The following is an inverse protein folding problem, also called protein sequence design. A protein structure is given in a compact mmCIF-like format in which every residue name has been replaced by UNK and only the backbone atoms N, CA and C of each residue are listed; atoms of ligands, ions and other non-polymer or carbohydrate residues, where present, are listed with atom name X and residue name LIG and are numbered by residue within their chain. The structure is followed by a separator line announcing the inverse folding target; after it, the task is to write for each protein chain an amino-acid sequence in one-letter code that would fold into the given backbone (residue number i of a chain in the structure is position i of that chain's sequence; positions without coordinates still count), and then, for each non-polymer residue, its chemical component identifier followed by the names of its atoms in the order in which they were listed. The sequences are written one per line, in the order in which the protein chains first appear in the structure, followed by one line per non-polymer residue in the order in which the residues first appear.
data_IF_967923042390
#
_entry.id   IF_967923042390
#
_cell.length_a   1.000
_cell.length_b   1.000
_cell.length_c   1.000
_cell.angle_alpha   90.00
_cell.angle_beta   90.00
_cell.angle_gamma   90.00
#
_symmetry.space_group_name_H-M   'P 1'
#
loop_
_entity.id
_entity.type
_entity.pdbx_description
1 polymer ?
#
# COMPACT_ATOMS: atom_id res chain seq x y z
N UNK A 1 1.83 -39.13 5.67
CA UNK A 1 2.06 -37.65 5.22
C UNK A 1 0.96 -36.26 5.73
N UNK A 2 2.36 -35.72 6.49
CA UNK A 2 1.40 -34.55 6.06
C UNK A 2 1.46 -33.95 5.07
N UNK A 3 0.22 -33.17 4.67
CA UNK A 3 0.06 -32.26 3.69
C UNK A 3 0.52 -30.65 4.02
N UNK A 4 1.17 -29.71 3.42
CA UNK A 4 1.54 -28.52 4.08
C UNK A 4 0.09 -27.67 3.84
N UNK A 5 0.11 -26.62 4.80
CA UNK A 5 -1.14 -25.76 4.38
C UNK A 5 -0.31 -24.77 4.04
N UNK A 6 -0.55 -23.83 2.62
CA UNK A 6 -0.24 -22.58 2.44
C UNK A 6 -1.02 -21.78 2.68
N UNK A 7 -0.98 -20.52 3.17
CA UNK A 7 -2.26 -19.22 3.20
C UNK A 7 -1.75 -18.30 2.69
N UNK A 8 -2.10 -17.24 1.85
CA UNK A 8 -1.67 -15.98 1.68
C UNK A 8 -0.94 -15.39 2.57
N UNK A 9 0.49 -14.51 2.06
CA UNK A 9 0.74 -13.62 2.83
C UNK A 9 0.19 -12.66 3.02
N UNK A 10 0.51 -11.60 4.02
CA UNK A 10 -0.29 -10.38 4.77
C UNK A 10 0.02 -9.18 3.91
N UNK A 11 -0.85 -8.85 2.73
CA UNK A 11 -0.08 -7.90 1.80
C UNK A 11 -0.20 -6.89 2.48
N UNK A 12 -1.18 -6.48 3.22
CA UNK A 12 -0.73 -4.82 3.83
C UNK A 12 0.09 -4.88 4.55
N UNK A 13 0.33 -5.87 5.86
CA UNK A 13 1.35 -5.70 6.32
C UNK A 13 2.92 -5.36 5.95
N UNK A 14 3.08 -6.38 5.08
CA UNK A 14 4.59 -6.18 3.86
C UNK A 14 4.35 -4.93 3.30
N UNK A 15 3.40 -4.49 2.45
CA UNK A 15 3.07 -2.61 1.76
C UNK A 15 3.63 -1.93 2.54
N UNK A 16 2.74 -2.28 3.92
CA UNK A 16 3.06 -1.18 5.04
C UNK A 16 4.36 -0.71 5.60
N UNK A 17 4.84 -2.42 5.73
CA UNK A 17 5.93 -1.54 6.20
C UNK A 17 7.17 -1.88 4.97
N UNK A 18 7.13 -2.02 3.77
CA UNK A 18 7.72 -1.35 2.83
C UNK A 18 7.40 0.15 2.71
N UNK A 19 6.57 0.58 2.95
CA UNK A 19 6.14 2.22 2.61
C UNK A 19 6.85 2.90 3.72
N UNK A 20 6.59 2.06 5.20
CA UNK A 20 7.00 3.06 6.46
C UNK A 20 8.45 3.32 6.13
N UNK A 21 9.20 2.52 5.22
CA UNK A 21 10.68 2.19 5.98
C UNK A 21 10.79 3.71 4.65
N UNK A 22 10.50 3.31 3.42
CA UNK A 22 10.64 4.50 2.06
C UNK A 22 10.46 5.50 1.93
N UNK A 23 9.16 5.90 2.36
CA UNK A 23 8.16 7.08 2.24
C UNK A 23 8.66 7.86 3.13
N UNK A 24 9.64 8.23 4.60
CA UNK A 24 10.51 9.39 5.05
C UNK A 24 11.83 9.42 4.26
N UNK A 25 12.64 8.70 3.72
CA UNK A 25 13.67 8.97 2.51
C UNK A 25 12.49 9.59 1.76
N UNK A 26 12.17 9.84 1.02
CA UNK A 26 11.55 10.54 -0.15
C UNK A 26 10.39 11.51 0.34
N UNK A 27 10.78 12.16 1.37
CA UNK A 27 10.01 13.64 1.47
C UNK A 27 8.96 13.66 2.41
N UNK A 28 8.62 12.09 3.31
CA UNK A 28 6.94 12.09 3.67
C UNK A 28 7.71 11.48 5.07
N UNK A 29 8.45 12.58 5.84
CA UNK A 29 9.24 11.69 7.02
C UNK A 29 8.26 11.55 8.55
N UNK A 30 6.65 12.20 8.48
CA UNK A 30 5.79 12.01 9.04
C UNK A 30 5.30 10.33 8.90
N UNK A 31 5.01 10.11 7.06
CA UNK A 31 3.84 9.29 6.77
C UNK A 31 4.33 7.99 6.78
N UNK A 32 4.04 7.16 8.66
CA UNK A 32 4.49 6.30 8.78
C UNK A 32 3.10 5.54 9.68
N UNK A 33 3.59 3.77 9.80
CA UNK A 33 2.43 3.13 10.60
C UNK A 33 2.70 3.95 12.30
N UNK A 34 4.07 3.92 12.46
CA UNK A 34 4.37 3.88 13.95
C UNK A 34 3.69 5.52 14.05
N UNK A 35 3.86 6.58 13.07
CA UNK A 35 3.43 7.93 13.70
C UNK A 35 1.43 7.92 13.32
N UNK A 36 1.04 6.67 13.05
CA UNK A 36 -0.74 6.54 12.62
C UNK A 36 -0.74 7.27 11.90
N UNK A 37 0.02 7.95 10.56
CA UNK A 37 -0.18 8.66 9.08
C UNK A 37 -0.06 7.91 8.12
N UNK A 38 0.04 6.69 8.24
CA UNK A 38 0.22 5.24 7.23
C UNK A 38 -0.61 4.10 8.12
N UNK A 39 -1.51 3.35 7.30
CA UNK A 39 -2.35 2.28 7.85
C UNK A 39 -3.01 2.12 6.92
N UNK A 40 -4.61 0.66 7.18
CA UNK A 40 -5.86 0.52 6.52
C UNK A 40 -6.57 0.91 6.34
N UNK A 41 -6.88 2.27 8.01
CA UNK A 41 -7.93 3.00 7.76
C UNK A 41 -7.74 4.81 8.11
N UNK A 42 -8.73 5.41 7.90
CA UNK A 42 -8.43 6.93 8.39
C UNK A 42 -7.78 6.73 9.39
N UNK A 43 -6.88 8.06 9.61
CA UNK A 43 -7.26 8.68 10.75
C UNK A 43 -7.95 8.88 12.13
N UNK A 44 -8.53 8.49 13.08
CA UNK A 44 -9.31 8.95 13.70
C UNK A 44 -9.46 10.17 14.57
N UNK A 45 -8.01 10.56 15.08
CA UNK A 45 -7.77 11.69 15.41
C UNK A 45 -8.44 13.35 14.74
N UNK A 46 -8.64 13.98 15.62
CA UNK A 46 -9.44 15.51 15.31
C UNK A 46 -8.22 16.63 16.02
N UNK A 47 -8.20 17.74 14.99
CA UNK A 47 -8.01 17.73 13.42
C UNK A 47 -7.38 16.07 13.09
N UNK A 48 -7.51 15.90 11.68
CA UNK A 48 -7.06 14.78 10.95
C UNK A 48 -4.97 15.21 10.88
N UNK A 49 -4.45 14.42 10.57
CA UNK A 49 -3.04 15.12 10.13
C UNK A 49 -3.53 15.28 8.73
N UNK A 50 -2.17 16.74 8.49
CA UNK A 50 -2.34 17.64 6.59
C UNK A 50 -2.29 16.51 6.01
N UNK A 51 -1.42 15.68 6.00
CA UNK A 51 -0.39 14.57 4.88
C UNK A 51 -0.91 12.97 5.75
N UNK A 52 -1.57 12.16 5.21
CA UNK A 52 -1.68 10.39 5.78
C UNK A 52 -1.76 9.86 4.21
N UNK A 53 -1.12 8.35 4.29
CA UNK A 53 -1.43 7.37 3.42
C UNK A 53 -2.60 6.56 3.86
N UNK A 54 -3.51 6.09 3.24
CA UNK A 54 -3.95 4.60 3.52
C UNK A 54 -3.81 3.23 2.38
N UNK A 55 -3.75 2.58 2.80
CA UNK A 55 -3.60 1.08 1.68
C UNK A 55 -4.10 0.24 2.38
N UNK A 56 -5.13 -0.01 1.37
CA UNK A 56 -6.12 -1.89 1.62
C UNK A 56 -5.98 -2.37 0.50
N UNK A 57 -6.29 -4.07 0.77
CA UNK A 57 -6.23 -4.91 -0.03
C UNK A 57 -8.06 -5.12 -0.51
N UNK A 58 -7.57 -4.88 -1.87
CA UNK A 58 -8.68 -5.24 -2.45
C UNK A 58 -8.99 -6.47 -3.43
N UNK A 59 -9.13 -7.83 -2.75
CA UNK A 59 -9.26 -8.42 -3.28
C UNK A 59 -7.71 -8.83 -3.99
N UNK A 60 -8.24 -10.15 -4.84
CA UNK A 60 -7.03 -11.17 -5.35
C UNK A 60 -7.31 -11.77 -6.53
N UNK A 61 -6.30 -12.46 -6.79
CA UNK A 61 -6.65 -14.57 -7.24
C UNK A 61 -5.52 -14.68 -6.49
N UNK A 62 -5.82 -16.32 -6.87
CA UNK A 62 -4.72 -17.33 -6.58
C UNK A 62 -4.14 -16.92 -8.72
N UNK A 63 -2.55 -17.38 -8.46
CA UNK A 63 -1.77 -17.20 -9.66
C UNK A 63 -1.43 -18.81 -10.17
N UNK A 64 -1.13 -19.35 -9.19
CA UNK A 64 -0.28 -21.10 -8.69
C UNK A 64 -0.08 -21.68 -7.30
N UNK A 65 -0.26 -22.84 -6.74
CA UNK A 65 -0.31 -23.20 -6.11
C UNK A 65 0.40 -22.56 -4.22
N UNK A 66 1.46 -21.69 -5.01
CA UNK A 66 2.25 -21.10 -3.49
C UNK A 66 2.71 -19.58 -4.35
N UNK A 67 1.65 -19.10 -4.81
CA UNK A 67 1.63 -17.90 -5.39
C UNK A 67 0.35 -17.01 -5.29
N UNK A 68 -0.10 -15.87 -5.04
CA UNK A 68 -1.04 -15.32 -5.16
C UNK A 68 -1.16 -13.81 -5.81
N UNK A 69 -1.93 -13.43 -6.26
CA UNK A 69 -1.76 -12.31 -6.53
C UNK A 69 -3.26 -11.12 -6.48
N UNK A 70 -2.83 -10.51 -4.68
CA UNK A 70 -3.29 -9.78 -4.19
C UNK A 70 -3.43 -8.50 -5.44
N UNK A 71 -4.72 -7.71 -5.22
CA UNK A 71 -4.53 -6.18 -5.30
C UNK A 71 -4.71 -5.27 -4.13
N UNK A 72 -4.22 -4.21 -4.41
CA UNK A 72 -3.89 -2.52 -3.10
C UNK A 72 -4.34 -1.62 -3.77
N UNK A 73 -5.43 -1.27 -3.37
CA UNK A 73 -5.14 0.39 -3.10
C UNK A 73 -4.78 1.11 -2.37
N UNK A 74 -3.70 2.15 -3.06
CA UNK A 74 -3.49 2.89 -2.32
C UNK A 74 -3.44 4.31 -2.84
N UNK A 75 -3.70 4.93 -1.18
CA UNK A 75 -4.15 6.41 -1.10
C UNK A 75 -3.80 7.31 -0.56
N UNK A 76 -3.52 8.39 -1.08
CA UNK A 76 -2.61 9.78 -0.23
C UNK A 76 -3.48 10.86 -0.26
N UNK A 77 -3.69 10.99 0.72
CA UNK A 77 -4.49 12.11 1.17
C UNK A 77 -3.79 13.49 1.88
N UNK A 78 -3.99 14.70 1.72
CA UNK A 78 -3.49 15.91 1.89
C UNK A 78 -4.65 17.38 1.64
N UNK A 79 -4.65 18.14 2.66
CA UNK A 79 -4.85 19.45 2.26
C UNK A 79 -4.45 20.25 1.46
N UNK A 80 -3.30 19.78 0.63
CA UNK A 80 -2.87 20.02 -0.56
C UNK A 80 -2.88 18.97 -1.68
N UNK A 81 -3.68 19.72 -2.66
CA UNK A 81 -3.73 18.63 -3.46
C UNK A 81 -2.52 18.11 -4.57
N UNK A 82 -1.46 18.89 -4.65
CA UNK A 82 0.07 18.35 -5.22
C UNK A 82 0.70 17.11 -4.52
N UNK A 83 0.15 17.49 -3.39
CA UNK A 83 1.22 16.76 -2.11
C UNK A 83 0.37 14.95 -2.03
N UNK A 84 -1.13 15.15 -2.26
CA UNK A 84 -1.77 13.88 -2.22
C UNK A 84 -1.77 13.18 -3.44
N UNK A 85 -1.48 13.99 -4.56
CA UNK A 85 -0.90 13.21 -5.59
C UNK A 85 0.47 12.85 -5.58
N UNK A 86 1.21 13.45 -5.16
CA UNK A 86 2.58 12.67 -4.86
C UNK A 86 2.70 11.70 -4.01
N UNK A 87 2.14 12.07 -2.75
CA UNK A 87 2.24 10.73 -1.82
C UNK A 87 1.81 9.34 -2.57
N UNK A 88 0.72 9.60 -3.38
CA UNK A 88 -0.17 8.50 -4.14
C UNK A 88 1.09 7.82 -5.06
N UNK A 89 1.74 8.78 -5.66
CA UNK A 89 2.57 8.17 -6.96
C UNK A 89 3.69 7.49 -6.28
N UNK A 90 4.32 8.11 -5.14
CA UNK A 90 5.34 7.64 -4.28
C UNK A 90 5.41 6.48 -3.81
N UNK A 91 4.12 5.88 -3.48
CA UNK A 91 3.62 5.11 -2.82
C UNK A 91 4.07 3.63 -3.71
N UNK A 92 3.07 4.20 -5.01
CA UNK A 92 3.02 3.22 -5.89
C UNK A 92 4.76 2.61 -6.35
N UNK A 93 5.44 4.08 -6.66
CA UNK A 93 6.53 4.04 -7.14
C UNK A 93 7.52 3.17 -6.16
N UNK A 94 7.46 3.06 -4.98
CA UNK A 94 8.05 2.20 -3.83
C UNK A 94 7.79 0.56 -4.29
N UNK A 95 6.42 0.14 -4.15
CA UNK A 95 6.01 -0.66 -4.42
C UNK A 95 6.60 -1.45 -5.74
N UNK A 96 6.40 -0.60 -6.97
CA UNK A 96 7.07 -1.29 -7.95
C UNK A 96 8.73 -1.39 -7.68
N UNK A 97 9.22 -0.49 -6.87
CA UNK A 97 10.99 -0.74 -6.73
C UNK A 97 11.32 -1.71 -5.54
N UNK A 98 10.19 -2.23 -4.85
CA UNK A 98 10.11 -3.44 -3.95
C UNK A 98 9.73 -5.25 -4.92
N UNK A 99 9.30 -4.74 -5.86
CA UNK A 99 9.08 -5.89 -6.76
C UNK A 99 10.68 -6.15 -7.53
N UNK A 100 11.14 -4.74 -8.21
CA UNK A 100 12.61 -5.23 -8.78
C UNK A 100 13.63 -5.66 -7.81
N UNK A 101 13.46 -5.76 -6.42
CA UNK A 101 14.56 -5.79 -5.33
C UNK A 101 13.98 -7.56 -5.00
N UNK A 102 13.01 -7.82 -5.68
CA UNK A 102 12.79 -9.63 -5.31
C UNK A 102 11.79 -9.59 -3.76
N UNK A 103 11.85 -8.48 -3.15
CA UNK A 103 11.16 -8.02 -1.34
C UNK A 103 10.31 -7.38 -1.51
N UNK A 104 8.78 -7.35 -0.73
CA UNK A 104 8.03 -6.44 -0.31
C UNK A 104 8.23 -6.37 1.49
N UNK A 105 8.79 -5.68 1.80
CA UNK A 105 8.69 -6.13 3.47
C UNK A 105 8.81 -7.22 4.22
N UNK A 106 10.48 -7.67 3.63
CA UNK A 106 10.45 -8.86 3.84
C UNK A 106 10.08 -10.02 3.29
N UNK A 107 8.74 -10.00 2.59
CA UNK A 107 8.38 -10.79 1.46
C UNK A 107 8.79 -11.24 0.80
N UNK A 108 8.68 -12.43 -0.28
CA UNK A 108 9.20 -13.01 -1.14
C UNK A 108 8.34 -12.22 -2.36
N UNK A 109 8.23 -11.45 -3.44
CA UNK A 109 7.51 -10.89 -4.37
C UNK A 109 8.21 -11.12 -5.99
N UNK A 110 7.00 -11.85 -6.61
CA UNK A 110 7.93 -11.87 -8.02
C UNK A 110 7.36 -10.94 -9.10
N UNK A 111 6.33 -10.43 -9.11
CA UNK A 111 5.85 -9.24 -10.51
C UNK A 111 4.96 -8.37 -9.60
N UNK A 112 4.59 -7.14 -10.03
CA UNK A 112 3.47 -6.13 -10.11
C UNK A 112 3.10 -6.06 -11.09
N UNK A 113 1.20 -5.44 -11.43
CA UNK A 113 0.96 -5.22 -12.71
C UNK A 113 0.10 -3.94 -11.70
N UNK A 114 0.47 -2.26 -12.31
CA UNK A 114 -0.54 -1.53 -12.36
C UNK A 114 -2.12 -1.67 -13.07
N UNK A 115 -2.82 -1.42 -12.16
CA UNK A 115 -4.33 -1.17 -12.91
C UNK A 115 -4.78 0.07 -12.76
N UNK A 116 -4.13 1.07 -12.24
CA UNK A 116 -4.29 2.31 -12.48
C UNK A 116 -3.24 3.29 -11.95
N UNK A 117 -2.97 4.41 -12.28
CA UNK A 117 -2.33 5.35 -12.23
C UNK A 117 -2.95 6.46 -10.95
N UNK A 118 -2.20 7.50 -10.53
CA UNK A 118 -2.97 8.09 -9.61
C UNK A 118 -3.94 9.01 -9.84
N UNK A 119 -4.98 8.74 -9.46
CA UNK A 119 -6.26 9.54 -10.08
C UNK A 119 -7.08 10.41 -8.54
N UNK A 120 -7.90 11.40 -8.98
CA UNK A 120 -8.20 12.49 -8.03
C UNK A 120 -10.02 11.63 -8.01
N UNK A 121 -9.74 10.76 -6.72
CA UNK A 121 -11.18 10.92 -6.72
C UNK A 121 -11.43 11.21 -4.81
N UNK A 122 -12.01 12.49 -4.80
CA UNK A 122 -12.52 12.83 -3.22
C UNK A 122 -13.11 11.97 -2.49
N UNK A 123 -12.69 11.59 -1.09
CA UNK A 123 -13.61 11.13 -0.34
C UNK A 123 -14.67 11.75 0.58
N UNK A 124 -15.74 11.94 0.62
CA UNK A 124 -16.50 12.50 1.35
C UNK A 124 -16.61 12.70 2.98
N UNK A 125 -16.02 11.81 3.19
CA UNK A 125 -16.07 11.11 4.66
C UNK A 125 -15.04 12.57 5.38
N UNK A 126 -13.49 12.81 4.30
CA UNK A 126 -12.64 13.65 4.73
C UNK A 126 -12.52 14.89 3.45
N UNK A 127 -13.93 15.58 3.63
CA UNK A 127 -13.86 16.83 2.62
C UNK A 127 -12.71 17.66 2.49
N UNK A 128 -12.18 17.62 3.60
CA UNK A 128 -10.53 18.95 3.47
C UNK A 128 -9.36 18.69 3.32
N UNK A 129 -9.18 17.25 2.52
CA UNK A 129 -8.48 16.77 2.36
C UNK A 129 -8.57 16.42 0.70
N UNK A 130 -8.03 16.72 -0.19
CA UNK A 130 -7.72 15.81 -1.62
C UNK A 130 -7.27 14.09 -1.52
N UNK A 131 -8.17 13.28 -2.11
CA UNK A 131 -7.49 12.40 -2.46
C UNK A 131 -7.18 11.62 -3.38
N UNK A 132 -6.30 11.19 -3.85
CA UNK A 132 -5.32 10.45 -4.93
C UNK A 132 -5.37 9.00 -4.38
N UNK A 133 -6.13 8.17 -5.62
CA UNK A 133 -5.66 6.81 -5.26
C UNK A 133 -5.13 5.78 -6.95
N UNK A 134 -4.34 5.06 -6.70
CA UNK A 134 -3.77 4.08 -7.32
C UNK A 134 -3.79 2.54 -7.08
N UNK A 135 -4.08 1.42 -8.06
CA UNK A 135 -4.41 0.35 -8.09
C UNK A 135 -3.38 -0.61 -8.70
N UNK A 136 -2.74 -1.56 -7.78
CA UNK A 136 -1.68 -2.43 -8.13
C UNK A 136 -1.85 -3.61 -7.63
N UNK A 137 -1.81 -5.04 -8.55
CA UNK A 137 -1.61 -6.14 -7.95
C UNK A 137 -0.32 -6.78 -8.16
N UNK A 138 0.07 -7.41 -6.94
CA UNK A 138 1.32 -7.82 -6.79
C UNK A 138 1.45 -9.59 -6.52
N UNK A 139 2.39 -10.23 -6.96
CA UNK A 139 2.35 -11.61 -7.05
C UNK A 139 3.12 -12.20 -5.85
N UNK A 140 2.64 -12.27 -4.56
CA UNK A 140 3.48 -13.03 -3.68
C UNK A 140 3.28 -13.79 -3.45
N UNK A 141 4.52 -14.65 -2.92
CA UNK A 141 4.89 -16.25 -2.24
C UNK A 141 3.75 -16.17 -0.89
N UNK A 142 3.00 -17.41 -1.48
CA UNK A 142 2.00 -17.81 -0.24
C UNK A 142 3.00 -18.31 1.22
N UNK A 143 2.92 -18.08 2.19
CA UNK A 143 3.17 -18.60 4.08
C UNK A 143 2.77 -19.79 4.36
N UNK A 144 3.50 -20.70 4.78
CA UNK A 144 2.66 -21.99 6.21
C UNK A 144 2.33 -21.44 6.91
N UNK A 145 0.82 -21.83 7.66
CA UNK A 145 0.26 -21.58 8.19
C UNK A 145 0.80 -21.60 9.45
#
# INVERSE_FOLDING_TARGET
MTVELLIPEDVEVRALAELSTMLPLHGFPEVTTANRRLGTKIPTTNPKPDVFGRLIAAGGTTRDLVTDSPALSLEGYSVKEQEARDLCALMLAIIEAAVRAGSLGGATIYRSRTASLPQSLPNPLVPDHFRFTALISVDLRRVTA
#
